data_IF_342535654216
#
_entry.id   IF_342535654216
#
_cell.length_a   1.000
_cell.length_b   1.000
_cell.length_c   1.000
_cell.angle_alpha   90.00
_cell.angle_beta   90.00
_cell.angle_gamma   90.00
#
_symmetry.space_group_name_H-M   'P 1'
#
loop_
_entity.id
_entity.type
_entity.pdbx_description
1 polymer ?
#
# COMPACT_ATOMS: atom_id res chain seq x y z
N UNK A 1 0.14 -14.62 -9.31
CA UNK A 1 1.23 -14.11 -7.97
C UNK A 1 1.48 -13.24 -9.27
N UNK A 2 1.52 -12.04 -8.94
CA UNK A 2 2.16 -11.03 -10.00
C UNK A 2 3.47 -11.02 -10.25
N UNK A 3 4.04 -10.80 -11.30
CA UNK A 3 5.53 -10.41 -11.59
C UNK A 3 5.83 -8.95 -10.31
N UNK A 4 6.88 -9.05 -9.67
CA UNK A 4 7.03 -7.78 -8.86
C UNK A 4 6.94 -6.90 -9.52
N UNK A 5 7.63 -6.94 -10.95
CA UNK A 5 7.05 -5.13 -11.77
C UNK A 5 6.01 -4.87 -11.67
N UNK A 6 5.21 -6.24 -12.10
CA UNK A 6 3.58 -5.67 -12.23
C UNK A 6 3.19 -5.01 -10.90
N UNK A 7 3.37 -5.77 -9.59
CA UNK A 7 2.95 -5.44 -8.36
C UNK A 7 3.53 -3.83 -7.84
N UNK A 8 4.39 -4.08 -8.55
CA UNK A 8 5.42 -2.58 -7.96
C UNK A 8 4.29 -0.90 -8.86
N UNK A 9 3.81 -1.85 -9.62
CA UNK A 9 3.42 -0.43 -10.82
C UNK A 9 2.29 -0.23 -10.17
N UNK A 10 1.22 -1.01 -9.63
CA UNK A 10 -0.30 -1.49 -9.44
C UNK A 10 0.02 -0.22 -7.86
N UNK A 11 1.38 -0.98 -7.03
CA UNK A 11 1.62 -0.20 -5.66
C UNK A 11 1.72 1.24 -6.09
N UNK A 12 2.14 1.83 -7.06
CA UNK A 12 2.79 3.15 -7.34
C UNK A 12 1.67 3.92 -8.11
N UNK A 13 0.79 3.50 -8.74
CA UNK A 13 -0.48 3.72 -9.06
C UNK A 13 -0.98 4.70 -8.22
N UNK A 14 -1.12 6.10 -8.17
CA UNK A 14 -1.84 7.13 -7.94
C UNK A 14 -0.82 6.96 -5.92
N UNK A 15 -0.18 7.03 -6.06
CA UNK A 15 0.88 6.98 -4.58
C UNK A 15 1.89 8.88 -5.00
N UNK A 16 1.64 9.02 -3.81
CA UNK A 16 2.27 9.94 -3.99
C UNK A 16 4.01 9.88 -3.94
N UNK A 17 4.37 9.41 -2.77
CA UNK A 17 5.46 9.21 -2.24
C UNK A 17 6.10 7.50 -2.04
N UNK A 18 6.84 6.84 -2.49
CA UNK A 18 7.26 5.72 -2.12
C UNK A 18 8.38 5.35 -1.75
N UNK A 19 8.56 5.18 -0.32
CA UNK A 19 10.40 5.59 0.31
C UNK A 19 10.83 4.27 0.65
N UNK A 20 11.97 3.68 -0.19
CA UNK A 20 12.85 2.80 0.39
C UNK A 20 11.93 2.02 -0.96
N UNK A 21 11.80 2.10 -1.99
CA UNK A 21 11.47 1.43 -2.88
C UNK A 21 12.25 -0.18 -3.31
N UNK A 22 13.43 0.00 -2.97
CA UNK A 22 14.17 -1.11 -2.92
C UNK A 22 14.15 -2.20 -2.00
N UNK A 23 13.78 -1.83 -0.80
CA UNK A 23 13.31 -2.38 0.45
C UNK A 23 11.63 -3.50 0.39
N UNK A 24 10.80 -2.65 -0.46
CA UNK A 24 9.42 -3.46 -0.75
C UNK A 24 9.58 -4.45 -2.07
N UNK A 25 10.42 -3.84 -3.20
CA UNK A 25 10.87 -5.18 -3.72
C UNK A 25 12.09 -6.11 -3.21
N UNK A 26 12.57 -5.87 -2.27
CA UNK A 26 13.57 -7.22 -1.99
C UNK A 26 12.03 -7.77 -1.20
N UNK A 27 11.12 -7.07 -0.47
CA UNK A 27 10.10 -8.12 0.50
C UNK A 27 9.23 -8.75 -0.26
N UNK A 28 8.60 -8.25 -1.90
CA UNK A 28 7.87 -8.68 -2.90
C UNK A 28 8.23 -9.80 -3.25
N UNK A 29 10.04 -9.71 -3.31
CA UNK A 29 10.89 -10.95 -3.89
C UNK A 29 10.31 -12.25 -3.14
N UNK A 30 10.04 -11.91 -1.54
CA UNK A 30 10.23 -13.28 -0.89
C UNK A 30 9.06 -14.15 -1.02
N UNK A 31 8.20 -13.62 -1.70
CA UNK A 31 6.91 -14.46 -2.30
C UNK A 31 5.96 -15.15 -0.94
N UNK A 32 6.52 -14.15 0.16
CA UNK A 32 5.41 -14.39 1.21
C UNK A 32 4.40 -12.94 1.18
N UNK A 33 2.97 -13.84 1.93
CA UNK A 33 2.22 -12.28 2.39
C UNK A 33 2.48 -11.48 2.77
N UNK A 34 2.90 -9.73 2.51
CA UNK A 34 3.00 -9.11 3.40
C UNK A 34 2.49 -8.23 4.00
N UNK A 35 3.10 -8.03 5.25
CA UNK A 35 2.10 -6.91 6.30
C UNK A 35 1.58 -5.79 6.21
N UNK A 36 0.77 -5.45 5.57
CA UNK A 36 0.44 -4.18 5.92
C UNK A 36 -0.09 -2.90 6.59
N UNK A 37 -0.04 -2.41 6.83
CA UNK A 37 -0.42 -1.73 8.45
C UNK A 37 -0.62 0.23 7.89
N UNK A 38 -1.98 0.30 7.95
CA UNK A 38 -2.68 1.74 8.04
C UNK A 38 -3.32 1.78 9.32
N UNK A 39 -3.19 3.22 10.01
CA UNK A 39 -3.94 3.45 11.34
C UNK A 39 -4.90 4.65 11.28
N UNK A 40 -5.95 4.61 12.05
CA UNK A 40 -6.68 5.67 11.74
C UNK A 40 -6.72 6.53 12.74
N UNK A 41 -7.11 6.83 13.52
CA UNK A 41 -7.52 7.65 14.77
C UNK A 41 -8.99 7.69 14.77
N UNK A 42 -8.80 7.14 16.06
CA UNK A 42 -11.01 7.10 16.58
C UNK A 42 -11.18 8.59 16.97
N UNK A 43 -10.88 9.60 17.01
CA UNK A 43 -11.24 10.90 17.61
C UNK A 43 -12.94 11.13 16.72
N UNK A 44 -12.59 11.10 15.40
CA UNK A 44 -13.78 11.15 14.55
C UNK A 44 -15.07 9.72 14.43
N UNK A 45 -16.16 9.85 14.35
CA UNK A 45 -17.30 8.42 14.34
C UNK A 45 -17.40 7.96 13.13
N UNK A 46 -16.51 8.70 12.21
CA UNK A 46 -17.12 7.57 10.89
C UNK A 46 -15.70 8.43 9.60
N UNK A 47 -15.56 7.11 9.09
CA UNK A 47 -14.26 7.45 7.56
C UNK A 47 -15.49 8.00 6.19
N UNK A 48 -14.93 8.92 6.17
CA UNK A 48 -15.61 9.73 5.42
C UNK A 48 -14.65 9.97 3.74
N UNK A 49 -15.19 10.30 2.60
CA UNK A 49 -14.75 10.00 1.36
C UNK A 49 -13.89 10.21 0.67
N UNK A 50 -12.57 10.85 1.94
CA UNK A 50 -11.53 11.43 1.68
C UNK A 50 -10.38 9.84 1.82
N UNK A 51 -11.21 8.96 2.95
CA UNK A 51 -10.39 7.50 3.05
C UNK A 51 -10.46 6.71 1.29
N UNK A 52 -10.93 7.08 0.60
CA UNK A 52 -11.30 6.03 -0.19
C UNK A 52 -10.08 5.63 -1.06
N UNK A 53 -9.21 6.48 -1.35
CA UNK A 53 -7.98 6.64 -2.02
C UNK A 53 -6.82 5.25 -0.91
N UNK A 54 -6.89 6.14 0.28
CA UNK A 54 -6.32 5.10 1.38
C UNK A 54 -7.15 3.31 1.03
N UNK A 55 -8.13 3.29 1.07
CA UNK A 55 -8.70 1.96 1.51
C UNK A 55 -8.67 1.04 -0.01
N UNK A 56 -8.81 1.33 -1.31
CA UNK A 56 -8.58 1.21 -2.20
C UNK A 56 -7.27 0.91 -2.77
N UNK A 57 -6.19 1.01 -1.97
CA UNK A 57 -4.80 0.49 -1.77
C UNK A 57 -4.33 -0.50 -1.27
N UNK A 58 -5.56 -0.43 0.00
CA UNK A 58 -4.80 -1.77 1.15
C UNK A 58 -5.40 -3.31 0.12
#
# INVERSE_FOLDING_TARGET
>A
MHPVEESLELIKRGAIDLLLEEELIERLRTGRPLRIKAGFDPTAPDLHLGHTVLINKL
#
